data_IF_802085487385
#
_entry.id   IF_802085487385
#
_cell.length_a   1.000
_cell.length_b   1.000
_cell.length_c   1.000
_cell.angle_alpha   90.00
_cell.angle_beta   90.00
_cell.angle_gamma   90.00
#
_symmetry.space_group_name_H-M   'P 1'
#
loop_
_entity.id
_entity.type
_entity.pdbx_description
1 polymer ?
#
# COMPACT_ATOMS: atom_id res chain seq x y z
N UNK A 1 -16.09 -34.50 -23.43
CA UNK A 1 -15.63 -34.17 -22.14
C UNK A 1 -15.66 -32.59 -22.42
N UNK A 2 -16.73 -32.77 -21.30
CA UNK A 2 -16.99 -31.20 -20.76
C UNK A 2 -15.45 -30.35 -20.10
N UNK A 3 -15.21 -28.91 -21.00
CA UNK A 3 -13.99 -28.90 -20.46
C UNK A 3 -14.15 -27.85 -19.53
N UNK A 4 -14.74 -28.18 -18.32
CA UNK A 4 -14.42 -27.98 -16.87
C UNK A 4 -14.03 -26.30 -16.16
N UNK A 5 -14.79 -24.90 -16.52
CA UNK A 5 -13.80 -23.71 -16.02
C UNK A 5 -13.42 -24.05 -14.52
N UNK A 6 -13.50 -24.73 -13.95
CA UNK A 6 -12.44 -25.31 -12.52
C UNK A 6 -11.48 -25.70 -12.92
N UNK A 7 -11.47 -26.69 -13.74
CA UNK A 7 -10.04 -27.45 -14.05
C UNK A 7 -9.21 -25.87 -14.56
N UNK A 8 -9.24 -25.43 -15.52
CA UNK A 8 -8.51 -24.29 -16.00
C UNK A 8 -8.21 -23.27 -15.05
N UNK A 9 -9.33 -22.78 -14.26
CA UNK A 9 -8.97 -21.48 -13.48
C UNK A 9 -7.82 -22.18 -12.04
N UNK A 10 -7.95 -24.19 -11.66
CA UNK A 10 -7.18 -24.70 -10.53
C UNK A 10 -5.25 -24.63 -11.67
N UNK A 11 -5.13 -25.21 -12.55
CA UNK A 11 -3.94 -25.03 -13.07
C UNK A 11 -3.22 -23.42 -13.12
N UNK A 12 -4.07 -22.59 -13.80
CA UNK A 12 -3.75 -20.74 -13.73
C UNK A 12 -3.62 -20.77 -11.90
N UNK A 13 -4.15 -21.25 -10.92
CA UNK A 13 -4.57 -21.06 -9.63
C UNK A 13 -2.78 -21.37 -9.42
N UNK A 14 -2.49 -22.82 -9.33
CA UNK A 14 -1.03 -23.61 -9.41
C UNK A 14 -0.37 -22.53 -10.04
N UNK A 15 -0.18 -22.15 -11.03
CA UNK A 15 1.14 -21.79 -11.80
C UNK A 15 1.73 -20.39 -11.12
N UNK A 16 0.39 -19.74 -10.34
CA UNK A 16 0.68 -18.43 -9.86
C UNK A 16 1.32 -18.34 -7.84
N UNK A 17 1.15 -19.67 -7.77
CA UNK A 17 1.12 -20.47 -6.19
C UNK A 17 0.19 -20.24 -5.52
N UNK A 18 -0.90 -20.51 -6.24
CA UNK A 18 -2.35 -19.18 -5.26
C UNK A 18 -3.44 -20.68 -5.18
N UNK A 19 -4.31 -21.22 -3.94
CA UNK A 19 -5.05 -21.93 -4.40
C UNK A 19 -6.21 -21.86 -4.66
N UNK A 20 -7.40 -22.34 -5.76
CA UNK A 20 -8.29 -22.27 -6.13
C UNK A 20 -9.57 -22.15 -5.19
N UNK A 21 -10.49 -21.25 -5.90
CA UNK A 21 -11.65 -21.08 -5.12
C UNK A 21 -12.44 -22.56 -4.57
N UNK A 22 -12.56 -22.56 -3.16
CA UNK A 22 -13.47 -24.08 -2.65
C UNK A 22 -14.97 -23.89 -2.83
N UNK A 23 -15.43 -23.06 -3.39
CA UNK A 23 -16.65 -23.11 -3.95
C UNK A 23 -16.98 -22.77 -6.01
N UNK A 24 -18.11 -22.71 -6.60
CA UNK A 24 -18.39 -23.17 -8.09
C UNK A 24 -18.43 -21.56 -8.28
N UNK A 25 -17.56 -21.90 -9.39
CA UNK A 25 -17.06 -20.41 -9.85
C UNK A 25 -18.51 -19.45 -10.29
N UNK A 26 -18.11 -18.08 -10.25
CA UNK A 26 -19.44 -17.35 -10.32
C UNK A 26 -19.08 -16.47 -11.63
N UNK A 27 -19.99 -17.01 -12.89
CA UNK A 27 -19.32 -16.72 -14.12
C UNK A 27 -20.29 -15.15 -14.15
N UNK A 28 -19.66 -14.04 -13.84
CA UNK A 28 -20.50 -12.65 -13.93
C UNK A 28 -20.22 -11.87 -13.99
N UNK A 29 -18.74 -11.95 -14.76
CA UNK A 29 -17.65 -10.91 -15.12
C UNK A 29 -17.87 -10.00 -14.31
N UNK A 30 -18.05 -10.39 -12.96
CA UNK A 30 -17.57 -9.26 -11.84
C UNK A 30 -15.47 -9.94 -11.33
N UNK A 31 -15.73 -9.15 -10.38
CA UNK A 31 -14.33 -9.84 -9.86
C UNK A 31 -14.57 -10.15 -8.32
N UNK A 32 -14.56 -11.23 -8.07
CA UNK A 32 -14.71 -12.40 -6.70
C UNK A 32 -13.79 -12.76 -5.41
N UNK A 33 -13.98 -12.32 -4.56
CA UNK A 33 -12.78 -12.57 -3.53
C UNK A 33 -12.95 -13.51 -2.84
N UNK A 34 -12.02 -14.17 -2.86
CA UNK A 34 -12.13 -15.38 -2.19
C UNK A 34 -10.66 -15.79 -0.80
N UNK A 35 -10.90 -17.09 0.15
CA UNK A 35 -9.59 -16.96 0.75
C UNK A 35 -8.87 -18.41 0.08
N UNK A 36 -7.11 -17.33 -0.04
CA UNK A 36 -6.46 -18.32 -0.69
C UNK A 36 -5.81 -19.55 0.43
N UNK A 37 -6.43 -20.34 0.38
CA UNK A 37 -5.76 -21.66 1.49
C UNK A 37 -4.09 -22.44 1.65
N UNK A 38 -3.71 -21.62 0.71
CA UNK A 38 -2.12 -21.70 0.76
C UNK A 38 -1.67 -20.56 1.51
N UNK A 39 -2.01 -19.30 1.14
CA UNK A 39 -1.15 -17.92 1.56
C UNK A 39 -2.14 -17.28 2.15
N UNK A 40 -3.18 -17.25 3.03
CA UNK A 40 -4.06 -16.72 3.64
C UNK A 40 -4.25 -16.80 5.01
N UNK A 41 -4.20 -16.09 6.14
CA UNK A 41 -4.59 -16.32 7.25
C UNK A 41 -6.50 -16.06 7.51
N UNK A 42 -6.56 -16.88 8.45
CA UNK A 42 -7.90 -16.91 9.32
C UNK A 42 -8.77 -15.53 8.50
N UNK A 43 -9.80 -15.65 7.86
CA UNK A 43 -10.40 -14.53 7.44
C UNK A 43 -10.00 -13.35 6.72
N UNK A 44 -8.81 -13.75 6.21
CA UNK A 44 -8.38 -12.97 5.08
C UNK A 44 -9.00 -13.57 3.65
N UNK A 45 -9.16 -12.76 2.70
CA UNK A 45 -9.33 -13.08 0.96
C UNK A 45 -8.66 -12.46 0.13
N UNK A 46 -7.17 -12.70 -0.19
CA UNK A 46 -6.24 -12.60 -0.44
C UNK A 46 -6.77 -12.70 -2.36
N UNK A 47 -7.23 -14.03 -2.55
CA UNK A 47 -7.45 -14.64 -3.56
C UNK A 47 -8.61 -13.56 -4.20
N UNK A 48 -8.04 -13.59 -5.73
CA UNK A 48 -9.37 -13.50 -6.63
C UNK A 48 -9.24 -13.61 -7.56
N UNK A 49 -10.80 -13.88 -8.61
CA UNK A 49 -11.08 -14.27 -9.89
C UNK A 49 -11.74 -13.26 -10.58
N UNK A 50 -11.65 -13.40 -11.92
CA UNK A 50 -12.96 -12.78 -12.96
C UNK A 50 -13.17 -13.54 -13.90
N UNK A 51 -14.57 -14.33 -13.82
CA UNK A 51 -15.06 -15.23 -14.91
C UNK A 51 -16.16 -14.53 -15.84
N UNK A 52 -15.99 -15.03 -17.08
CA UNK A 52 -16.91 -14.72 -17.84
C UNK A 52 -17.06 -15.63 -19.35
N UNK A 53 -18.30 -15.40 -19.47
CA UNK A 53 -18.32 -16.83 -21.07
C UNK A 53 -17.70 -15.79 -22.30
N UNK A 54 -17.33 -16.56 -23.11
CA UNK A 54 -16.66 -16.12 -24.23
C UNK A 54 -17.74 -15.98 -25.51
N UNK A 55 -17.90 -15.30 -26.80
CA UNK A 55 -18.68 -15.61 -27.67
C UNK A 55 -18.26 -17.05 -28.13
N UNK A 56 -16.97 -17.75 -28.13
CA UNK A 56 -17.17 -19.01 -28.58
C UNK A 56 -17.71 -20.41 -27.93
N UNK A 57 -18.32 -20.00 -26.91
CA UNK A 57 -18.88 -20.80 -26.17
C UNK A 57 -17.99 -21.38 -25.00
N UNK A 58 -16.60 -20.72 -25.11
CA UNK A 58 -15.66 -21.39 -23.95
C UNK A 58 -15.76 -19.96 -22.64
N UNK A 59 -15.58 -20.86 -21.58
CA UNK A 59 -15.02 -19.53 -20.40
C UNK A 59 -14.07 -19.65 -20.16
N UNK A 60 -13.57 -18.56 -19.34
CA UNK A 60 -12.37 -17.91 -19.33
C UNK A 60 -11.99 -16.50 -18.19
N UNK A 61 -11.06 -16.16 -17.91
CA UNK A 61 -10.85 -15.13 -17.26
C UNK A 61 -9.78 -14.73 -16.57
N UNK A 62 -9.12 -14.08 -15.50
CA UNK A 62 -8.14 -13.81 -14.67
C UNK A 62 -8.06 -14.36 -13.55
N UNK A 63 -7.11 -15.16 -12.74
CA UNK A 63 -7.20 -15.47 -11.56
C UNK A 63 -6.05 -14.79 -10.86
N UNK A 64 -5.89 -14.19 -9.22
CA UNK A 64 -4.79 -13.15 -8.97
C UNK A 64 -4.91 -13.35 -7.80
N UNK A 65 -3.97 -12.93 -6.90
CA UNK A 65 -3.44 -12.69 -5.27
C UNK A 65 -2.62 -11.37 -5.11
N UNK A 66 -3.71 -10.75 -4.00
CA UNK A 66 -3.35 -9.44 -3.71
C UNK A 66 -2.14 -9.13 -3.02
N UNK A 67 -1.87 -10.41 -2.34
CA UNK A 67 -0.99 -10.92 -1.46
C UNK A 67 0.31 -10.88 -2.32
N UNK A 68 0.33 -11.98 -3.29
CA UNK A 68 1.86 -12.37 -3.97
C UNK A 68 1.95 -10.80 -5.37
N UNK A 69 0.76 -10.04 -5.17
CA UNK A 69 0.97 -9.24 -6.53
C UNK A 69 1.11 -10.37 -8.00
N UNK A 70 0.48 -11.22 -8.14
CA UNK A 70 0.62 -11.60 -9.23
C UNK A 70 -1.09 -12.44 -9.79
N UNK A 71 -0.75 -12.29 -11.34
CA UNK A 71 -2.17 -12.78 -11.46
C UNK A 71 -1.51 -13.68 -13.04
N UNK A 72 -2.93 -14.16 -13.81
CA UNK A 72 -3.03 -14.97 -14.69
C UNK A 72 -3.81 -15.05 -15.15
N UNK A 73 -3.78 -14.78 -16.78
CA UNK A 73 -5.25 -15.67 -17.15
C UNK A 73 -5.78 -17.58 -17.59
N UNK A 74 -6.94 -17.42 -17.73
CA UNK A 74 -7.00 -18.88 -18.08
C UNK A 74 -8.29 -18.64 -18.77
N UNK A 75 -8.44 -19.82 -19.55
CA UNK A 75 -9.65 -20.41 -20.48
C UNK A 75 -9.80 -21.58 -20.75
N UNK A 76 -11.47 -22.02 -20.61
CA UNK A 76 -10.99 -23.69 -20.83
C UNK A 76 -11.02 -23.91 -22.41
N UNK A 77 -10.52 -24.45 -22.60
CA UNK A 77 -10.07 -25.03 -24.75
C UNK A 77 -10.46 -24.82 -25.17
N UNK A 78 -10.33 -23.82 -26.49
CA UNK A 78 -11.22 -23.75 -27.49
C UNK A 78 -10.60 -24.80 -28.61
N UNK A 79 -11.64 -25.47 -29.33
CA UNK A 79 -11.39 -26.54 -30.59
C UNK A 79 -10.48 -25.42 -32.46
N UNK A 80 -10.74 -24.42 -31.81
CA UNK A 80 -10.91 -23.16 -33.34
C UNK A 80 -9.99 -22.33 -32.69
N UNK A 81 -8.81 -22.03 -33.78
CA UNK A 81 -8.32 -20.62 -33.35
C UNK A 81 -9.02 -19.35 -33.36
N UNK A 82 -8.56 -17.96 -32.46
CA UNK A 82 -8.89 -17.04 -32.76
C UNK A 82 -8.69 -16.29 -34.02
N UNK A 83 -9.17 -15.61 -34.92
CA UNK A 83 -9.15 -15.11 -36.26
C UNK A 83 -7.93 -13.58 -35.44
N UNK A 84 -7.74 -12.93 -36.10
CA UNK A 84 -6.83 -11.84 -36.39
C UNK A 84 -7.64 -10.34 -35.93
N UNK A 85 -8.89 -10.60 -36.73
CA UNK A 85 -9.85 -10.12 -35.94
C UNK A 85 -10.55 -9.53 -34.71
N UNK A 86 -10.65 -10.79 -34.00
CA UNK A 86 -11.21 -11.24 -32.50
C UNK A 86 -10.72 -10.60 -31.82
N UNK A 87 -8.75 -10.59 -32.37
CA UNK A 87 -7.89 -10.91 -31.12
C UNK A 87 -7.83 -9.27 -31.12
N UNK A 88 -7.96 -8.47 -32.48
CA UNK A 88 -7.76 -7.20 -32.53
C UNK A 88 -9.02 -6.53 -31.66
N UNK A 89 -10.34 -7.15 -31.49
CA UNK A 89 -11.43 -6.46 -31.12
C UNK A 89 -11.11 -6.46 -29.38
N UNK A 90 -10.64 -7.98 -28.70
CA UNK A 90 -10.74 -8.11 -27.96
C UNK A 90 -9.84 -7.35 -26.93
N UNK A 91 -8.41 -6.78 -27.49
CA UNK A 91 -7.47 -6.22 -27.07
C UNK A 91 -7.92 -4.32 -27.25
N UNK A 92 -8.52 -3.92 -28.51
CA UNK A 92 -9.17 -2.59 -28.24
C UNK A 92 -10.26 -2.60 -26.85
N UNK A 93 -11.16 -3.81 -26.49
CA UNK A 93 -11.59 -3.54 -25.58
C UNK A 93 -11.03 -3.39 -24.26
N UNK A 94 -10.15 -4.19 -23.91
CA UNK A 94 -8.96 -4.34 -22.25
C UNK A 94 -8.50 -2.93 -22.47
N UNK A 95 -7.72 -2.59 -23.70
CA UNK A 95 -7.59 -1.24 -23.55
C UNK A 95 -8.37 0.23 -22.98
N UNK A 96 -9.12 0.09 -23.35
CA UNK A 96 -10.59 0.47 -23.01
C UNK A 96 -11.06 0.13 -22.05
N UNK A 97 -11.24 -0.66 -21.14
CA UNK A 97 -11.26 -0.75 -19.78
C UNK A 97 -10.35 -0.21 -18.94
N UNK A 98 -8.99 -0.86 -19.47
CA UNK A 98 -7.68 -0.34 -18.26
C UNK A 98 -7.97 0.92 -18.19
N UNK A 99 -8.14 2.23 -19.61
CA UNK A 99 -8.30 3.23 -19.46
C UNK A 99 -9.52 3.85 -18.94
N UNK A 100 -10.34 3.43 -18.97
CA UNK A 100 -11.43 3.91 -18.33
C UNK A 100 -11.63 3.44 -16.42
N UNK A 101 -10.81 2.43 -16.41
CA UNK A 101 -10.30 2.23 -14.63
C UNK A 101 -9.50 3.24 -14.22
N UNK A 102 -8.60 3.31 -15.05
CA UNK A 102 -7.59 4.01 -14.75
C UNK A 102 -8.04 5.85 -14.20
N UNK A 103 -8.92 6.44 -15.54
CA UNK A 103 -9.46 7.41 -15.02
C UNK A 103 -10.42 7.39 -14.13
N UNK A 104 -11.35 6.37 -13.80
CA UNK A 104 -12.04 6.18 -12.33
C UNK A 104 -10.95 6.73 -11.42
N UNK A 105 -10.10 5.85 -11.40
CA UNK A 105 -9.03 5.85 -10.22
C UNK A 105 -8.37 7.39 -9.94
N UNK A 106 -8.12 8.34 -11.12
CA UNK A 106 -7.53 9.21 -10.89
C UNK A 106 -8.64 10.24 -10.10
N UNK A 107 -9.91 10.53 -10.84
CA UNK A 107 -11.34 11.17 -10.41
C UNK A 107 -11.50 11.04 -8.95
N UNK A 108 -11.24 9.58 -8.48
CA UNK A 108 -11.50 9.43 -7.29
C UNK A 108 -10.17 9.90 -6.31
N UNK A 109 -8.96 9.86 -6.67
CA UNK A 109 -8.12 10.36 -6.22
C UNK A 109 -8.07 11.84 -6.13
N UNK A 110 -8.16 12.41 -6.86
CA UNK A 110 -8.27 14.18 -7.15
C UNK A 110 -9.63 14.43 -6.32
N UNK A 111 -10.56 13.57 -6.04
CA UNK A 111 -11.82 14.12 -5.86
C UNK A 111 -11.32 13.74 -4.29
N UNK A 112 -10.72 12.71 -3.52
CA UNK A 112 -9.93 12.14 -2.23
C UNK A 112 -9.37 13.80 -1.63
N UNK A 113 -8.30 13.50 -2.54
CA UNK A 113 -6.99 15.26 -2.18
C UNK A 113 -8.19 16.33 -2.19
N UNK A 114 -8.88 16.89 -3.03
CA UNK A 114 -9.49 18.13 -2.32
C UNK A 114 -10.00 17.60 -0.82
N UNK A 115 -10.98 16.84 -0.80
CA UNK A 115 -11.44 16.59 0.55
C UNK A 115 -10.67 16.68 1.69
N UNK A 116 -9.46 16.13 1.20
CA UNK A 116 -7.80 15.85 2.33
C UNK A 116 -7.60 17.66 2.64
N UNK A 117 -7.52 18.09 1.85
CA UNK A 117 -7.09 19.74 1.50
C UNK A 117 -8.18 20.13 2.88
N UNK A 118 -9.33 19.95 2.76
CA UNK A 118 -10.26 20.58 3.05
C UNK A 118 -9.99 20.77 4.69
N UNK A 119 -10.43 19.07 4.80
CA UNK A 119 -9.88 18.19 6.46
C UNK A 119 -9.25 18.72 7.40
N UNK A 120 -7.70 18.73 6.36
CA UNK A 120 -6.90 19.65 6.98
C UNK A 120 -6.69 20.81 7.27
N UNK A 121 -7.50 21.62 6.75
CA UNK A 121 -7.42 23.19 6.94
C UNK A 121 -8.80 23.19 8.48
N UNK A 122 -9.67 22.14 8.49
CA UNK A 122 -10.26 22.33 9.10
C UNK A 122 -10.04 21.39 10.56
N UNK A 123 -9.42 20.84 10.78
CA UNK A 123 -8.23 19.90 11.81
C UNK A 123 -7.42 21.49 12.76
N UNK A 124 -7.20 21.18 14.14
CA UNK A 124 -6.64 21.96 14.98
C UNK A 124 -5.47 21.17 15.26
N UNK A 125 -3.99 22.12 15.24
CA UNK A 125 -2.78 21.81 15.93
C UNK A 125 -3.31 20.55 17.31
N UNK A 126 -2.38 19.41 16.85
CA UNK A 126 -2.64 18.59 18.01
C UNK A 126 -2.74 18.86 19.18
N UNK A 127 -3.12 18.22 20.14
CA UNK A 127 -2.73 18.29 21.68
C UNK A 127 -1.85 17.78 22.12
N UNK A 128 -0.78 17.71 23.39
CA UNK A 128 -0.15 17.40 23.80
C UNK A 128 -0.25 16.63 24.69
N UNK A 129 -1.63 16.26 25.22
CA UNK A 129 -2.64 15.70 25.94
C UNK A 129 -3.19 14.41 25.49
N UNK A 130 -3.10 14.30 23.95
CA UNK A 130 -3.40 13.49 23.05
C UNK A 130 -3.27 12.31 23.78
N UNK A 131 -3.88 11.23 23.81
CA UNK A 131 -3.83 10.13 24.34
C UNK A 131 -2.67 8.97 23.55
N UNK A 132 -2.44 8.85 22.71
CA UNK A 132 -1.80 8.40 21.57
C UNK A 132 -0.27 9.89 21.87
N UNK A 133 -0.45 10.70 21.87
CA UNK A 133 0.79 10.87 21.60
C UNK A 133 1.64 10.80 23.50
N UNK A 134 1.03 10.56 24.28
CA UNK A 134 1.59 10.70 25.74
C UNK A 134 1.89 9.28 26.01
N UNK A 135 1.03 7.99 24.72
CA UNK A 135 1.32 7.21 25.66
C UNK A 135 2.67 6.38 24.35
N UNK A 136 2.99 7.28 23.67
CA UNK A 136 4.26 7.43 23.09
C UNK A 136 6.19 7.98 23.28
N UNK A 137 5.41 9.19 24.47
CA UNK A 137 6.61 9.50 24.34
C UNK A 137 6.70 10.57 23.54
N UNK A 138 6.23 10.89 22.64
CA UNK A 138 6.55 12.29 21.70
C UNK A 138 6.04 13.31 21.81
N UNK A 139 6.61 14.58 21.01
CA UNK A 139 5.64 15.90 20.47
C UNK A 139 4.64 15.31 19.41
N UNK A 140 3.81 16.37 19.69
CA UNK A 140 2.64 16.71 18.40
C UNK A 140 3.60 17.00 17.04
N UNK A 141 4.37 17.60 16.94
CA UNK A 141 4.96 18.21 15.55
C UNK A 141 4.29 18.47 14.47
N UNK A 142 4.19 18.53 13.52
CA UNK A 142 3.02 18.74 12.72
C UNK A 142 1.61 18.61 12.65
N UNK A 143 1.80 17.40 13.33
CA UNK A 143 0.47 16.80 13.70
C UNK A 143 -0.71 17.78 13.61
N UNK A 144 -1.86 17.70 13.23
CA UNK A 144 -3.50 18.33 13.73
C UNK A 144 -4.04 17.40 14.34
N UNK A 145 -5.33 17.60 14.62
CA UNK A 145 -6.31 16.61 15.13
C UNK A 145 -7.82 17.12 15.07
N UNK A 146 -8.46 16.16 14.95
CA UNK A 146 -10.01 16.37 14.71
C UNK A 146 -10.92 15.31 15.79
N UNK A 147 -11.45 15.93 16.52
CA UNK A 147 -12.36 14.97 17.59
C UNK A 147 -11.38 14.57 18.21
N UNK A 148 -11.14 12.80 18.66
CA UNK A 148 -10.28 12.57 19.36
C UNK A 148 -9.05 11.38 18.32
N UNK A 149 -9.11 12.05 17.16
CA UNK A 149 -7.91 11.30 16.20
C UNK A 149 -6.95 12.05 15.82
N UNK A 150 -5.70 12.18 16.33
CA UNK A 150 -4.72 12.77 15.23
C UNK A 150 -5.02 12.50 14.08
N UNK A 151 -4.42 13.56 12.92
CA UNK A 151 -4.23 13.89 11.44
C UNK A 151 -3.40 13.87 11.47
N UNK A 152 -2.86 13.19 10.41
CA UNK A 152 -1.01 13.49 8.81
C UNK A 152 -1.55 13.65 8.07
N UNK A 153 -1.29 15.12 7.57
CA UNK A 153 -1.11 15.09 5.87
C UNK A 153 -0.20 14.81 5.22
N UNK A 154 -0.53 13.45 4.37
CA UNK A 154 0.37 12.45 3.54
C UNK A 154 0.52 13.41 2.24
N UNK A 155 1.52 13.83 1.75
CA UNK A 155 2.25 14.91 0.81
C UNK A 155 2.80 14.53 -0.63
N UNK A 156 2.42 14.40 -1.68
CA UNK A 156 3.74 14.43 -2.83
C UNK A 156 4.72 15.26 -2.84
N UNK A 157 5.87 14.62 -3.78
CA UNK A 157 7.33 15.41 -4.05
C UNK A 157 6.86 16.79 -4.21
N UNK A 158 5.55 17.38 -4.85
CA UNK A 158 5.18 18.66 -5.32
C UNK A 158 4.34 19.61 -4.01
N UNK A 159 3.99 18.76 -2.58
CA UNK A 159 3.48 19.25 -1.67
C UNK A 159 2.19 19.46 -1.71
N UNK A 160 1.65 18.72 -2.51
CA UNK A 160 0.07 18.51 -2.98
C UNK A 160 -0.36 17.07 -1.54
N UNK A 161 -1.91 17.84 -1.07
CA UNK A 161 -2.06 16.77 0.32
C UNK A 161 -2.73 15.71 -1.02
N UNK A 162 -2.67 14.49 -0.64
CA UNK A 162 -2.82 13.52 -1.74
C UNK A 162 -3.87 12.55 -0.80
N UNK A 163 -3.77 12.53 0.51
CA UNK A 163 -4.64 11.92 1.49
C UNK A 163 -4.30 12.54 2.91
N UNK A 164 -4.85 12.01 4.17
CA UNK A 164 -4.66 11.56 5.22
C UNK A 164 -4.42 10.56 5.78
N UNK A 165 -3.81 10.57 7.37
CA UNK A 165 -4.12 9.44 7.81
C UNK A 165 -3.95 9.69 9.22
N UNK A 166 -5.55 9.06 9.80
CA UNK A 166 -5.81 9.11 11.21
C UNK A 166 -5.06 8.22 12.33
N UNK A 167 -4.81 8.62 13.03
CA UNK A 167 -4.43 8.15 14.40
C UNK A 167 -5.07 8.10 15.88
N UNK A 168 -5.47 6.90 16.06
CA UNK A 168 -7.01 6.93 17.09
C UNK A 168 -5.94 7.10 18.64
N UNK A 169 -6.57 7.19 19.76
CA UNK A 169 -6.19 7.61 20.91
C UNK A 169 -5.27 5.92 21.55
N UNK A 170 -6.05 5.02 20.94
CA UNK A 170 -5.95 3.39 21.06
C UNK A 170 -4.46 2.73 20.38
N UNK A 171 -4.40 4.00 19.21
CA UNK A 171 -3.14 3.78 18.14
C UNK A 171 -3.82 2.77 16.65
N UNK A 172 -4.91 2.83 17.03
CA UNK A 172 -5.37 2.86 15.34
C UNK A 172 -5.33 3.79 14.54
N UNK A 173 -4.70 3.15 13.75
CA UNK A 173 -4.38 3.70 12.12
C UNK A 173 -5.38 3.79 10.97
N UNK A 174 -5.53 4.80 10.74
CA UNK A 174 -6.71 4.62 8.71
C UNK A 174 -5.86 5.52 8.16
N UNK A 175 -6.04 5.33 6.70
CA UNK A 175 -5.84 6.61 5.81
C UNK A 175 -7.87 6.46 5.53
N UNK A 176 -7.89 7.91 4.67
CA UNK A 176 -8.81 8.18 4.28
C UNK A 176 -8.96 7.39 2.83
N UNK A 177 -9.89 6.71 3.17
CA UNK A 177 -10.13 5.74 1.57
C UNK A 177 -10.30 6.68 0.05
N UNK A 178 -9.74 5.82 -0.80
CA UNK A 178 -9.75 6.32 -2.22
C UNK A 178 -8.39 7.72 -2.29
N UNK A 179 -7.71 7.39 -1.44
CA UNK A 179 -6.39 8.70 -1.36
C UNK A 179 -5.51 7.97 -1.74
N UNK A 180 -4.26 8.81 -2.28
CA UNK A 180 -3.45 7.86 -3.24
C UNK A 180 -1.94 8.22 -1.86
N UNK A 181 -1.63 7.38 -1.12
CA UNK A 181 -0.73 7.28 -0.13
C UNK A 181 0.76 6.84 -1.07
N UNK A 182 0.61 6.16 -2.32
CA UNK A 182 2.00 5.92 -2.95
C UNK A 182 2.49 6.98 -3.01
N UNK A 183 4.21 7.02 -2.67
CA UNK A 183 4.98 8.26 -2.50
C UNK A 183 4.84 9.55 -1.79
N UNK A 184 3.77 9.71 -1.11
CA UNK A 184 3.56 10.24 -0.60
C UNK A 184 3.61 10.37 0.91
N UNK A 185 4.32 11.31 1.58
CA UNK A 185 4.76 10.98 3.10
C UNK A 185 3.93 12.70 4.13
N UNK A 186 4.12 12.07 5.50
CA UNK A 186 3.63 12.79 6.22
C UNK A 186 5.25 13.65 6.51
N UNK A 187 5.39 15.08 6.93
CA UNK A 187 7.04 15.67 6.81
C UNK A 187 6.91 16.74 8.04
N UNK A 188 7.89 16.88 8.78
CA UNK A 188 8.38 17.62 9.60
C UNK A 188 9.57 17.51 10.11
N UNK A 189 9.86 18.99 10.81
CA UNK A 189 11.30 18.72 11.44
C UNK A 189 11.65 20.15 10.41
N UNK A 190 13.52 20.32 10.42
CA UNK A 190 13.79 21.66 9.76
C UNK A 190 13.88 21.56 8.19
N UNK A 191 14.20 22.66 7.48
CA UNK A 191 14.14 22.41 6.13
C UNK A 191 15.37 21.53 5.96
N UNK A 192 15.00 20.56 4.63
CA UNK A 192 15.97 19.38 4.08
C UNK A 192 17.35 20.19 3.97
N UNK A 193 18.71 19.85 4.24
CA UNK A 193 19.61 20.98 3.39
C UNK A 193 21.06 19.48 3.42
N UNK A 194 20.95 18.53 4.10
CA UNK A 194 22.33 17.41 4.08
C UNK A 194 21.76 16.27 4.67
N UNK A 195 20.49 15.98 4.84
CA UNK A 195 20.29 15.13 5.99
C UNK A 195 18.36 14.71 5.98
N UNK A 196 17.97 13.66 5.64
CA UNK A 196 16.92 13.46 6.35
C UNK A 196 16.43 12.10 6.40
N UNK A 197 15.46 12.12 7.46
CA UNK A 197 14.98 10.40 8.05
C UNK A 197 13.67 10.08 7.52
N UNK A 198 13.88 8.58 6.73
CA UNK A 198 12.14 8.07 6.36
C UNK A 198 11.82 7.27 7.68
N UNK A 199 10.85 7.60 8.18
CA UNK A 199 10.06 6.42 9.25
C UNK A 199 8.97 5.79 8.53
N UNK A 200 8.38 4.56 9.32
CA UNK A 200 7.52 4.24 8.40
C UNK A 200 6.58 4.55 9.64
N UNK A 201 6.50 4.69 10.81
CA UNK A 201 5.75 5.22 11.65
C UNK A 201 5.81 6.86 12.00
N UNK A 202 4.80 7.43 12.64
CA UNK A 202 4.89 8.45 13.22
C UNK A 202 5.39 8.58 14.53
N UNK A 203 5.29 7.74 15.50
CA UNK A 203 5.97 7.97 16.78
C UNK A 203 7.56 7.15 16.83
N UNK A 204 7.84 6.69 15.42
CA UNK A 204 9.36 6.52 15.62
C UNK A 204 9.79 7.82 15.01
N UNK A 205 9.15 8.16 13.51
CA UNK A 205 9.94 9.71 13.30
C UNK A 205 10.05 10.18 14.35
N UNK A 206 8.51 10.75 14.95
CA UNK A 206 8.87 11.57 15.98
C UNK A 206 9.93 11.15 16.79
N UNK A 207 10.31 10.41 17.73
CA UNK A 207 11.53 10.13 18.59
C UNK A 207 12.75 10.46 17.78
N UNK A 208 12.95 9.72 16.53
CA UNK A 208 13.92 9.95 15.77
C UNK A 208 14.17 11.72 15.43
N UNK A 209 13.43 12.30 15.35
CA UNK A 209 13.39 13.78 14.96
C UNK A 209 14.16 14.63 16.56
N UNK A 210 13.88 14.21 17.85
CA UNK A 210 12.97 14.38 18.55
C UNK A 210 14.98 14.07 19.24
N UNK A 211 14.97 13.37 19.05
CA UNK A 211 16.62 12.76 19.16
C UNK A 211 18.25 13.17 18.72
N UNK A 212 17.71 13.46 17.40
CA UNK A 212 18.34 14.60 16.21
C UNK A 212 18.15 15.28 15.70
N UNK A 213 17.39 16.45 15.72
CA UNK A 213 17.39 17.71 15.22
C UNK A 213 16.82 17.32 13.79
N UNK A 214 17.00 16.03 12.80
CA UNK A 214 16.89 15.86 11.55
C UNK A 214 15.17 15.73 10.87
N UNK A 215 15.21 16.23 9.57
CA UNK A 215 13.83 16.76 8.82
C UNK A 215 13.49 14.95 8.68
N UNK A 216 11.87 14.51 8.98
CA UNK A 216 11.53 13.37 9.29
C UNK A 216 10.77 13.07 7.99
N UNK A 217 10.17 12.12 7.11
CA UNK A 217 9.09 11.93 6.41
C UNK A 217 8.77 10.73 7.41
N UNK A 218 7.39 10.65 7.06
CA UNK A 218 6.31 9.59 7.70
C UNK A 218 6.20 8.56 6.72
N UNK A 219 6.28 7.66 6.01
CA UNK A 219 6.13 6.83 5.24
C UNK A 219 4.46 6.03 5.02
N UNK A 220 4.13 5.95 6.57
CA UNK A 220 2.72 4.63 6.85
C UNK A 220 3.04 3.62 6.67
N UNK A 221 3.45 2.66 6.32
CA UNK A 221 3.99 1.61 5.77
C UNK A 221 5.32 1.13 5.09
N UNK A 222 5.46 0.19 5.37
CA UNK A 222 6.92 -0.13 5.13
C UNK A 222 6.75 -0.26 3.49
N UNK A 223 5.81 -0.91 2.40
CA UNK A 223 5.41 -0.62 1.21
C UNK A 223 5.37 0.63 0.72
N UNK A 224 5.62 1.53 1.41
CA UNK A 224 5.57 3.07 0.58
C UNK A 224 7.32 3.89 0.84
N UNK A 225 8.05 2.94 1.75
CA UNK A 225 9.09 3.51 2.09
C UNK A 225 10.04 3.86 0.73
N UNK A 226 10.49 2.81 -0.11
CA UNK A 226 10.68 2.46 -1.50
C UNK A 226 9.96 3.62 -2.67
N UNK A 227 9.01 4.38 -2.58
CA UNK A 227 8.36 4.85 -3.32
C UNK A 227 8.58 6.53 -3.14
N UNK A 228 8.61 6.79 -1.21
CA UNK A 228 8.70 8.05 -1.09
C UNK A 228 10.34 8.29 -1.27
N UNK A 229 11.21 7.37 -0.62
CA UNK A 229 12.88 7.15 -1.08
C UNK A 229 13.41 7.86 -2.73
N UNK A 230 12.38 7.50 -3.27
CA UNK A 230 12.78 7.71 -5.13
C UNK A 230 12.70 9.28 -5.49
N UNK A 231 11.07 9.06 -4.75
CA UNK A 231 10.72 10.54 -4.57
C UNK A 231 11.43 11.95 -4.35
N UNK A 232 11.95 11.50 -2.74
CA UNK A 232 12.95 11.97 -2.44
C UNK A 232 14.42 12.07 -2.89
N UNK A 233 15.12 10.86 -3.35
CA UNK A 233 16.16 11.52 -4.16
C UNK A 233 16.12 12.17 -5.41
N UNK A 234 14.84 11.93 -5.71
CA UNK A 234 14.87 12.86 -7.37
C UNK A 234 14.71 14.33 -7.01
N UNK A 235 14.35 14.61 -6.37
CA UNK A 235 14.38 16.15 -5.71
C UNK A 235 15.44 16.49 -5.01
N UNK A 236 16.21 15.90 -4.15
CA UNK A 236 17.53 16.12 -3.58
C UNK A 236 18.45 14.69 -3.90
N UNK A 237 19.02 15.53 -4.95
CA UNK A 237 20.06 14.13 -5.33
C UNK A 237 21.49 13.90 -4.76
N UNK A 238 21.92 14.97 -4.10
CA UNK A 238 23.33 15.01 -2.96
C UNK A 238 22.80 14.84 -1.34
N UNK A 239 21.76 14.87 -0.80
CA UNK A 239 21.77 14.21 0.48
C UNK A 239 21.66 13.26 0.92
N UNK A 240 22.22 13.02 2.42
CA UNK A 240 21.88 11.18 3.22
C UNK A 240 20.09 11.09 2.99
N UNK A 241 20.16 10.01 2.91
CA UNK A 241 18.91 9.77 2.94
C UNK A 241 18.88 8.20 3.95
N UNK A 242 18.47 8.75 5.35
CA UNK A 242 18.47 7.54 6.57
C UNK A 242 17.00 7.00 6.25
N UNK A 243 17.10 5.61 6.46
CA UNK A 243 16.08 4.81 6.30
C UNK A 243 16.12 3.95 7.56
N UNK A 244 14.94 4.83 8.71
CA UNK A 244 14.88 4.24 9.90
C UNK A 244 13.51 2.95 9.73
N UNK A 245 13.70 1.88 9.42
CA UNK A 245 12.99 0.55 9.38
C UNK A 245 12.23 -0.19 11.10
N UNK A 246 11.38 -0.69 11.02
CA UNK A 246 11.14 -1.35 12.46
C UNK A 246 12.14 -2.92 12.59
N UNK A 247 12.49 -3.59 13.51
CA UNK A 247 13.64 -4.44 13.58
C UNK A 247 12.35 -5.98 13.24
N UNK A 248 11.68 -5.58 12.54
CA UNK A 248 11.39 -6.74 12.40
C UNK A 248 11.38 -7.29 11.02
N UNK A 249 10.84 -8.56 10.22
CA UNK A 249 11.52 -9.29 9.17
C UNK A 249 11.09 -8.42 7.86
N UNK A 250 9.74 -7.71 8.31
CA UNK A 250 9.21 -6.88 7.14
C UNK A 250 9.71 -5.33 7.11
N UNK A 251 9.71 -4.57 7.63
CA UNK A 251 10.49 -3.53 8.24
C UNK A 251 11.84 -3.68 7.79
N UNK A 252 12.11 -4.77 8.04
CA UNK A 252 13.81 -4.51 7.97
C UNK A 252 14.02 -4.54 6.30
N UNK A 253 13.28 -5.59 5.56
CA UNK A 253 13.78 -5.98 4.07
C UNK A 253 12.56 -4.99 3.31
N UNK A 254 11.62 -4.03 3.63
CA UNK A 254 11.28 -3.17 2.90
C UNK A 254 12.64 -1.75 3.18
N UNK A 255 13.12 -1.22 4.54
CA UNK A 255 14.26 -0.46 4.89
C UNK A 255 15.45 -0.78 3.69
N UNK A 256 15.78 -2.23 3.45
CA UNK A 256 17.21 -2.47 2.88
C UNK A 256 16.57 -2.20 1.31
N UNK A 257 15.95 -2.38 1.22
CA UNK A 257 15.29 -2.60 -0.35
C UNK A 257 15.10 -0.81 -0.74
N UNK A 258 14.76 0.02 -0.30
CA UNK A 258 14.47 0.91 0.00
C UNK A 258 15.89 1.86 0.09
N UNK A 259 16.46 1.22 1.14
CA UNK A 259 18.22 2.33 0.77
C UNK A 259 19.28 1.66 -0.59
N UNK A 260 19.21 0.66 -0.88
CA UNK A 260 19.60 0.24 -2.49
C UNK A 260 19.12 1.01 -3.06
N UNK A 261 17.94 1.16 -3.64
CA UNK A 261 17.46 1.64 -4.74
C UNK A 261 17.91 3.20 -4.83
N UNK A 262 18.08 3.99 -3.76
CA UNK A 262 18.45 5.67 -3.86
C UNK A 262 19.99 5.84 -2.90
N UNK A 263 20.69 4.76 -2.98
CA UNK A 263 21.60 4.75 -2.04
C UNK A 263 22.12 5.49 -0.71
N UNK A 264 20.99 4.86 -0.26
CA UNK A 264 20.81 5.26 1.49
C UNK A 264 21.24 4.92 2.17
N UNK A 265 21.22 4.91 3.94
CA UNK A 265 21.88 4.22 4.68
C UNK A 265 20.30 3.67 5.90
N UNK A 266 20.52 2.62 6.04
CA UNK A 266 19.73 1.96 7.00
C UNK A 266 19.69 1.67 8.43
N UNK A 267 18.89 2.22 9.18
CA UNK A 267 19.42 2.39 10.82
C UNK A 267 17.89 1.12 11.25
N UNK A 268 18.17 0.68 11.82
CA UNK A 268 17.41 -0.26 12.64
C UNK A 268 17.37 -0.32 14.65
N UNK A 269 16.27 -0.35 15.05
CA UNK A 269 16.81 -0.39 16.40
C UNK A 269 17.37 -1.88 17.06
N UNK A 270 18.36 -1.52 18.03
CA UNK A 270 19.08 -2.37 18.30
C UNK A 270 17.97 -2.99 19.81
N UNK A 271 18.09 -3.82 19.72
CA UNK A 271 16.81 -4.84 21.22
C UNK A 271 17.50 -5.18 21.86
N UNK A 272 19.27 -5.94 21.33
CA UNK A 272 19.40 -6.54 21.87
C UNK A 272 20.36 -6.29 24.03
N UNK A 273 20.30 -5.44 24.49
CA UNK A 273 19.98 -4.97 25.63
C UNK A 273 18.31 -4.90 26.57
N UNK A 274 17.56 -5.30 26.13
CA UNK A 274 16.28 -5.32 26.90
C UNK A 274 15.51 -6.52 27.42
N UNK A 275 16.18 -7.30 27.46
CA UNK A 275 15.65 -8.61 28.21
C UNK A 275 15.33 -9.19 29.67
N UNK A 276 15.04 -7.92 30.28
CA UNK A 276 15.12 -7.88 31.68
C UNK A 276 14.38 -9.24 32.22
N UNK A 277 15.05 -9.85 33.14
CA UNK A 277 15.05 -11.05 33.69
C UNK A 277 13.71 -10.86 34.78
N UNK A 278 12.50 -10.36 34.95
CA UNK A 278 11.84 -10.68 36.14
C UNK A 278 11.57 -11.94 36.61
N UNK A 279 12.34 -12.22 37.36
CA UNK A 279 11.91 -13.57 38.34
C UNK A 279 12.37 -13.01 39.53
N UNK A 280 11.11 -12.05 40.11
CA UNK A 280 11.34 -12.25 41.88
C UNK A 280 9.78 -13.11 41.90
#
# INVERSE_FOLDING_TARGET
>A
MNDDPYHAISAACSEIGTAPPDYPLLIDSRVHRYHDTMNDRLRQKNGWYVAYNNPDGTTGGTVGSHKLQTSRNWCTTITRAFTLAEKAEFALKQAAARAQAENNRLQRETATASKAASLWIRSHPADPAHPYIIRKGIHPHRARQTGGSLVLDYRDSGGTITTLQFIDGDGGKRFLSNGRVAGSSHRFGPKITDCIILAEGFATGATLHEATGHPVCVCGSAGNIAPVAIGIREKFPAISIIIAGDADPVGSKAANTAAELVGGVVCLPDFDGERGTNGD
#
